data_IF_909460234416
#
_entry.id   IF_909460234416
#
_cell.length_a   1.000
_cell.length_b   1.000
_cell.length_c   1.000
_cell.angle_alpha   90.00
_cell.angle_beta   90.00
_cell.angle_gamma   90.00
#
_symmetry.space_group_name_H-M   'P 1'
#
loop_
_entity.id
_entity.type
_entity.pdbx_description
1 polymer ?
#
# COMPACT_ATOMS: atom_id res chain seq x y z
N UNK A 1 -65.08 -13.01 54.16
CA UNK A 1 -63.60 -12.98 54.24
C UNK A 1 -62.56 -12.17 52.81
N UNK A 2 -62.27 -11.23 53.86
CA UNK A 2 -62.07 -9.34 53.05
C UNK A 2 -60.24 -10.01 53.02
N UNK A 3 -59.82 -9.72 51.66
CA UNK A 3 -58.30 -9.61 51.48
C UNK A 3 -58.16 -8.18 51.42
N UNK A 4 -57.00 -8.31 52.39
CA UNK A 4 -56.43 -6.98 52.29
C UNK A 4 -55.37 -6.54 51.44
N UNK A 5 -55.91 -5.68 50.33
CA UNK A 5 -55.05 -5.29 49.16
C UNK A 5 -53.90 -4.35 49.09
N UNK A 6 -53.46 -3.98 50.55
CA UNK A 6 -52.96 -2.85 50.62
C UNK A 6 -51.60 -3.08 51.28
N UNK A 7 -51.10 -4.10 51.36
CA UNK A 7 -50.07 -4.78 52.23
C UNK A 7 -48.76 -5.22 50.96
N UNK A 8 -49.50 -5.57 49.96
CA UNK A 8 -48.93 -5.92 48.72
C UNK A 8 -48.20 -4.83 47.90
N UNK A 9 -48.84 -3.56 48.14
CA UNK A 9 -48.02 -2.34 47.30
C UNK A 9 -47.16 -1.82 47.76
N UNK A 10 -47.15 -1.57 49.44
CA UNK A 10 -46.29 -1.12 50.00
C UNK A 10 -44.64 -1.82 50.22
N UNK A 11 -44.75 -3.42 49.98
CA UNK A 11 -43.61 -3.95 49.52
C UNK A 11 -42.75 -3.79 48.31
N UNK A 12 -43.49 -3.76 47.47
CA UNK A 12 -43.09 -3.55 45.79
C UNK A 12 -42.39 -1.76 45.50
N UNK A 13 -42.83 -0.98 46.45
CA UNK A 13 -42.04 0.08 46.05
C UNK A 13 -40.53 0.31 46.93
N UNK A 14 -40.62 -0.26 48.02
CA UNK A 14 -39.65 -0.25 48.73
C UNK A 14 -38.06 -1.37 48.27
N UNK A 15 -38.65 -2.32 47.05
CA UNK A 15 -37.67 -2.88 46.76
C UNK A 15 -36.92 -2.01 45.00
N UNK A 16 -37.76 -0.92 44.79
CA UNK A 16 -37.59 -0.48 43.32
C UNK A 16 -36.57 0.63 44.02
N UNK A 17 -36.61 1.23 44.96
CA UNK A 17 -36.02 2.24 45.87
C UNK A 17 -34.48 1.97 45.99
N UNK A 18 -34.01 0.64 46.40
CA UNK A 18 -33.18 -0.16 46.36
C UNK A 18 -32.03 -0.06 45.55
N UNK A 19 -32.92 -0.14 43.95
CA UNK A 19 -31.68 -0.66 43.14
C UNK A 19 -31.44 0.78 42.18
N UNK A 20 -31.85 1.85 42.55
CA UNK A 20 -31.68 2.95 41.94
C UNK A 20 -30.63 3.91 42.65
N UNK A 21 -30.01 3.00 43.58
CA UNK A 21 -29.02 3.82 44.40
C UNK A 21 -27.57 3.44 44.53
N UNK A 22 -27.28 2.23 43.76
CA UNK A 22 -26.51 1.52 43.45
C UNK A 22 -25.55 1.32 41.96
N UNK A 23 -25.90 2.92 40.95
CA UNK A 23 -25.72 2.73 39.70
C UNK A 23 -25.04 4.05 39.52
N UNK A 24 -24.14 4.28 40.58
CA UNK A 24 -23.85 5.79 40.31
C UNK A 24 -22.29 5.62 40.58
N UNK A 25 -21.23 4.75 40.50
CA UNK A 25 -19.93 4.79 40.26
C UNK A 25 -19.45 3.71 39.15
N UNK A 26 -20.08 4.22 37.97
CA UNK A 26 -19.33 3.47 36.85
C UNK A 26 -18.52 4.16 36.25
N UNK A 27 -17.01 3.89 36.13
CA UNK A 27 -16.14 4.51 35.33
C UNK A 27 -16.33 5.16 33.96
N UNK A 28 -16.74 6.53 33.85
CA UNK A 28 -16.45 6.76 32.56
C UNK A 28 -15.16 6.24 31.84
N UNK A 29 -15.08 5.10 31.12
CA UNK A 29 -14.26 4.39 29.94
C UNK A 29 -14.22 5.61 29.19
N UNK A 30 -13.47 6.33 28.99
CA UNK A 30 -13.09 7.11 27.59
C UNK A 30 -12.46 6.43 27.17
N UNK A 31 -13.26 6.42 26.28
CA UNK A 31 -13.41 5.53 24.77
C UNK A 31 -12.42 6.28 23.93
N UNK A 32 -11.29 6.35 23.57
CA UNK A 32 -10.61 6.68 23.11
C UNK A 32 -10.84 6.80 21.39
N UNK A 33 -11.00 7.50 20.94
CA UNK A 33 -11.40 7.45 19.42
C UNK A 33 -10.48 6.19 18.83
N UNK A 34 -10.75 5.41 18.26
CA UNK A 34 -9.87 4.39 17.49
C UNK A 34 -10.31 5.02 15.88
N UNK A 35 -9.24 5.83 15.81
CA UNK A 35 -9.30 6.43 14.54
C UNK A 35 -9.13 5.08 13.37
N UNK A 36 -10.28 4.54 13.49
CA UNK A 36 -10.03 3.31 12.23
C UNK A 36 -9.28 4.08 10.97
N UNK A 37 -8.46 3.00 10.32
CA UNK A 37 -7.59 4.12 8.96
C UNK A 37 -9.04 4.07 7.94
N UNK A 38 -9.15 5.16 7.58
CA UNK A 38 -10.09 5.50 6.72
C UNK A 38 -10.33 4.84 5.65
N UNK A 39 -10.94 3.82 4.87
CA UNK A 39 -10.99 3.14 3.44
C UNK A 39 -10.97 3.87 2.15
N UNK A 40 -10.04 3.62 1.87
CA UNK A 40 -9.18 4.57 0.54
C UNK A 40 -9.14 3.98 -0.37
N UNK A 41 -9.53 4.31 -1.29
CA UNK A 41 -9.10 3.49 -2.82
C UNK A 41 -7.64 3.69 -3.02
N UNK A 42 -6.41 3.14 -3.31
CA UNK A 42 -4.99 3.45 -3.69
C UNK A 42 -4.99 4.26 -5.22
N UNK A 43 -4.44 5.45 -4.77
CA UNK A 43 -4.09 6.46 -6.00
C UNK A 43 -3.74 5.86 -7.22
N UNK A 44 -3.98 6.04 -7.78
CA UNK A 44 -3.49 6.06 -9.80
C UNK A 44 -2.19 6.91 -9.73
N UNK A 45 -1.21 6.50 -10.39
CA UNK A 45 0.10 7.45 -10.62
C UNK A 45 0.22 7.07 -12.33
N UNK A 46 1.41 7.33 -12.96
CA UNK A 46 1.81 7.95 -14.17
C UNK A 46 2.31 5.86 -14.45
N UNK A 47 2.01 5.38 -15.55
CA UNK A 47 2.57 3.96 -16.08
C UNK A 47 4.43 4.54 -16.26
N UNK A 48 4.76 5.86 -16.43
CA UNK A 48 5.95 6.35 -16.93
C UNK A 48 6.48 5.43 -17.98
N UNK A 49 7.65 6.51 -18.75
CA UNK A 49 8.17 5.56 -19.72
C UNK A 49 8.89 4.23 -19.37
N UNK A 50 9.88 4.05 -18.55
CA UNK A 50 9.90 2.43 -18.41
C UNK A 50 9.39 1.22 -18.29
N UNK A 51 7.77 1.46 -18.67
CA UNK A 51 7.53 0.39 -18.52
C UNK A 51 7.40 -0.48 -20.27
N UNK A 52 7.73 -1.68 -19.71
CA UNK A 52 7.95 -2.96 -21.07
C UNK A 52 7.16 -3.63 -20.49
N UNK A 53 6.62 -3.55 -21.79
CA UNK A 53 5.85 -5.37 -22.55
C UNK A 53 6.45 -6.80 -21.92
N UNK A 54 6.03 -7.84 -21.48
CA UNK A 54 6.54 -8.78 -21.88
C UNK A 54 7.77 -9.34 -20.46
N UNK A 55 7.49 -8.43 -19.25
CA UNK A 55 7.83 -8.61 -18.29
C UNK A 55 8.02 -10.65 -18.12
N UNK A 56 9.13 -11.08 -17.15
CA UNK A 56 8.98 -12.76 -16.90
C UNK A 56 7.63 -12.80 -16.21
N UNK A 57 7.04 -14.02 -16.17
CA UNK A 57 5.98 -14.12 -15.62
C UNK A 57 5.96 -15.18 -14.71
N UNK A 58 5.36 -14.94 -13.26
CA UNK A 58 5.37 -15.67 -12.01
C UNK A 58 6.68 -15.43 -11.16
N UNK A 59 7.88 -14.20 -10.79
CA UNK A 59 8.59 -13.91 -10.34
C UNK A 59 8.06 -13.25 -8.93
N UNK A 60 8.39 -13.73 -8.05
CA UNK A 60 8.06 -13.02 -6.89
C UNK A 60 9.31 -12.91 -6.45
N UNK A 61 10.94 -13.21 -6.48
CA UNK A 61 12.17 -12.83 -6.55
C UNK A 61 12.81 -11.92 -7.56
N UNK A 62 12.40 -10.56 -7.45
CA UNK A 62 13.06 -9.59 -8.88
C UNK A 62 14.45 -9.54 -8.73
N UNK A 63 15.24 -9.31 -7.51
CA UNK A 63 16.26 -9.42 -7.32
C UNK A 63 17.32 -10.90 -7.22
N UNK A 64 18.50 -10.68 -7.94
CA UNK A 64 19.41 -12.17 -7.50
C UNK A 64 19.85 -12.09 -5.81
N UNK A 65 20.40 -13.01 -5.64
CA UNK A 65 20.99 -12.87 -4.26
C UNK A 65 22.01 -11.93 -4.07
N UNK A 66 23.18 -12.10 -4.62
CA UNK A 66 24.19 -10.95 -4.99
C UNK A 66 23.65 -9.74 -5.49
N UNK A 67 22.43 -9.36 -5.97
CA UNK A 67 22.53 -7.89 -6.30
C UNK A 67 22.20 -6.97 -5.74
N UNK A 68 22.86 -6.12 -6.10
CA UNK A 68 23.75 -4.70 -4.98
C UNK A 68 22.05 -3.92 -4.37
N UNK A 69 22.88 -3.61 -3.32
CA UNK A 69 21.62 -3.04 -2.46
C UNK A 69 20.90 -3.17 -1.31
N UNK A 70 19.98 -2.16 -0.96
CA UNK A 70 19.50 -2.37 0.90
C UNK A 70 18.59 -3.51 -0.22
N UNK A 71 18.29 -4.86 0.55
CA UNK A 71 17.10 -5.89 0.38
C UNK A 71 16.18 -5.40 0.68
N UNK A 72 14.88 -5.62 -0.10
CA UNK A 72 13.67 -4.72 0.02
C UNK A 72 12.59 -6.43 0.10
N UNK A 73 11.84 -6.48 1.36
CA UNK A 73 10.36 -7.21 1.26
C UNK A 73 9.24 -6.49 1.34
N UNK A 74 8.70 -6.41 0.44
CA UNK A 74 7.28 -5.56 -0.06
C UNK A 74 6.48 -6.88 -0.40
N UNK A 75 5.59 -6.52 1.40
CA UNK A 75 4.14 -7.75 1.12
C UNK A 75 2.44 -7.07 1.27
N UNK A 76 2.38 -7.34 1.29
CA UNK A 76 0.45 -6.68 1.54
C UNK A 76 -0.80 -7.55 0.93
N UNK A 77 -1.50 -7.32 0.84
CA UNK A 77 -3.44 -7.82 0.08
C UNK A 77 -3.77 -6.46 -1.19
N UNK A 78 -4.32 -7.37 -2.32
CA UNK A 78 -4.87 -6.35 -3.03
C UNK A 78 -6.31 -6.98 -2.46
N UNK A 79 -7.09 -6.14 -1.84
CA UNK A 79 -7.87 -5.85 -1.53
C UNK A 79 -9.29 -4.88 -2.77
N UNK A 80 -10.88 -5.40 -2.58
CA UNK A 80 -11.77 -4.55 -3.33
C UNK A 80 -12.28 -3.15 -2.25
N UNK A 81 -12.80 -2.24 -3.04
CA UNK A 81 -13.16 -1.26 -2.40
C UNK A 81 -13.65 -0.69 -0.59
N UNK A 82 -14.22 -2.03 -0.47
CA UNK A 82 -14.41 -2.37 1.14
C UNK A 82 -13.84 -2.34 2.15
N UNK A 83 -12.24 -2.26 1.60
CA UNK A 83 -11.19 -3.08 2.37
C UNK A 83 -10.69 -3.83 3.09
N UNK A 84 -11.89 -5.33 3.08
CA UNK A 84 -11.82 -6.63 3.43
C UNK A 84 -11.72 -7.27 2.44
N UNK A 85 -12.31 -7.58 1.61
CA UNK A 85 -12.83 -8.44 -0.02
C UNK A 85 -11.33 -8.93 -0.35
N UNK A 86 -10.57 -9.81 -0.06
CA UNK A 86 -9.83 -10.07 -0.63
C UNK A 86 -9.97 -10.42 -2.14
N UNK A 87 -8.76 -10.37 -3.15
CA UNK A 87 -9.01 -10.52 -4.69
C UNK A 87 -8.28 -11.39 -4.91
N UNK A 88 -8.19 -12.87 -4.61
CA UNK A 88 -7.19 -14.01 -5.46
C UNK A 88 -6.98 -13.72 -7.02
N UNK A 89 -5.59 -13.95 -7.31
CA UNK A 89 -5.62 -14.20 -8.44
C UNK A 89 -5.28 -13.61 -9.91
N UNK A 90 -5.00 -12.14 -8.59
CA UNK A 90 -5.22 -10.91 -9.25
C UNK A 90 -3.54 -10.38 -9.87
N UNK A 91 -3.52 -10.08 -11.06
CA UNK A 91 -2.09 -10.22 -11.74
C UNK A 91 -1.79 -8.62 -10.95
N UNK A 92 -0.29 -8.99 -10.44
CA UNK A 92 0.89 -7.54 -10.17
C UNK A 92 1.63 -7.71 -11.11
N UNK A 93 2.34 -6.28 -12.07
CA UNK A 93 3.43 -6.44 -12.68
C UNK A 93 4.46 -5.18 -11.91
N UNK A 94 5.02 -5.31 -12.09
CA UNK A 94 6.30 -4.70 -11.21
C UNK A 94 7.77 -4.10 -11.61
N UNK A 95 7.77 -3.17 -11.77
CA UNK A 95 8.93 -2.78 -12.15
C UNK A 95 10.07 -1.69 -11.35
N UNK A 96 10.96 -1.49 -11.57
CA UNK A 96 11.66 -0.68 -11.08
C UNK A 96 13.41 -0.05 -11.43
N UNK A 97 14.02 0.70 -10.84
CA UNK A 97 15.62 0.80 -11.02
C UNK A 97 16.18 -0.13 -10.04
N UNK A 98 17.33 -0.42 -10.28
CA UNK A 98 18.31 -0.70 -9.36
C UNK A 98 18.93 0.21 -8.31
N UNK A 99 19.95 -0.31 -7.56
CA UNK A 99 20.32 0.66 -6.24
C UNK A 99 20.72 1.97 -6.46
N UNK A 100 21.41 2.20 -7.98
CA UNK A 100 21.78 3.02 -8.60
C UNK A 100 21.05 4.37 -9.55
N UNK A 101 19.60 3.50 -9.64
CA UNK A 101 18.86 4.46 -10.26
C UNK A 101 18.75 4.48 -11.79
N UNK A 102 19.11 3.22 -12.19
CA UNK A 102 19.34 2.48 -13.92
C UNK A 102 18.09 1.56 -13.87
N UNK A 103 17.59 1.57 -14.98
CA UNK A 103 16.63 0.33 -15.00
C UNK A 103 17.28 -0.40 -16.30
N UNK A 104 16.70 -1.71 -16.12
CA UNK A 104 17.44 -2.69 -17.02
C UNK A 104 18.80 -2.90 -17.42
N UNK A 105 19.75 -2.43 -16.18
CA UNK A 105 21.08 -2.72 -16.57
C UNK A 105 22.02 -1.25 -17.53
N UNK A 106 20.60 -0.43 -17.56
CA UNK A 106 20.85 0.96 -18.85
C UNK A 106 20.93 2.10 -17.93
N UNK A 107 21.77 3.03 -18.17
CA UNK A 107 21.77 4.35 -17.63
C UNK A 107 20.65 5.42 -17.80
N UNK A 108 20.48 6.01 -16.99
CA UNK A 108 19.23 7.10 -17.15
C UNK A 108 19.29 7.75 -18.12
N UNK A 109 18.11 7.76 -18.88
CA UNK A 109 18.16 8.11 -20.26
C UNK A 109 18.20 7.66 -21.48
N UNK A 110 18.37 6.05 -21.45
CA UNK A 110 18.65 5.23 -22.42
C UNK A 110 17.66 4.70 -22.88
N UNK A 111 16.48 5.08 -24.15
CA UNK A 111 15.16 4.54 -23.88
C UNK A 111 15.56 3.57 -25.51
N UNK A 112 16.44 3.76 -26.61
CA UNK A 112 16.44 3.69 -27.94
C UNK A 112 16.48 2.05 -28.38
N UNK A 113 16.97 1.24 -27.38
CA UNK A 113 16.69 -0.39 -27.06
C UNK A 113 15.97 -0.77 -26.08
N UNK A 114 15.33 -2.30 -26.83
CA UNK A 114 14.33 -3.34 -25.97
C UNK A 114 15.53 -3.59 -24.79
N UNK A 115 14.95 -3.59 -23.66
CA UNK A 115 15.71 -3.87 -22.38
C UNK A 115 15.60 -5.53 -22.54
N UNK A 116 17.05 -6.03 -22.63
CA UNK A 116 16.87 -7.64 -22.99
C UNK A 116 18.52 -7.83 -22.48
N UNK A 117 18.67 -8.39 -21.13
CA UNK A 117 17.33 -9.39 -20.14
C UNK A 117 16.74 -8.25 -19.51
N UNK A 118 15.34 -8.50 -19.06
CA UNK A 118 14.52 -7.76 -18.25
C UNK A 118 15.04 -7.95 -16.66
N UNK A 119 15.45 -6.85 -15.97
CA UNK A 119 16.45 -6.63 -14.78
C UNK A 119 15.23 -5.68 -13.63
N UNK A 120 15.21 -6.34 -12.73
CA UNK A 120 13.83 -6.22 -11.62
C UNK A 120 12.93 -5.15 -11.96
N UNK A 121 12.40 -6.61 -13.08
CA UNK A 121 10.98 -6.74 -13.26
C UNK A 121 10.21 -8.19 -12.99
N UNK A 122 8.74 -8.16 -12.91
CA UNK A 122 8.12 -9.29 -12.89
C UNK A 122 7.29 -9.40 -12.71
N UNK A 123 6.37 -10.25 -12.81
CA UNK A 123 4.52 -10.34 -12.37
C UNK A 123 4.37 -11.65 -11.66
N UNK A 124 3.75 -11.57 -10.93
CA UNK A 124 3.17 -12.32 -9.76
C UNK A 124 1.80 -12.36 -9.59
N UNK A 125 0.88 -13.40 -9.25
CA UNK A 125 -0.19 -13.73 -8.66
C UNK A 125 -0.53 -13.62 -7.08
N UNK A 126 -1.38 -12.77 -6.91
CA UNK A 126 -2.21 -12.97 -5.13
C UNK A 126 -2.63 -14.17 -5.12
N UNK A 127 -2.17 -14.30 -3.93
CA UNK A 127 -2.70 -16.23 -3.17
C UNK A 127 -4.34 -16.28 -2.93
N UNK A 128 -4.57 -17.21 -2.70
CA UNK A 128 -6.08 -17.80 -2.26
C UNK A 128 -6.90 -16.45 -1.14
N UNK A 129 -6.16 -16.02 -0.51
CA UNK A 129 -6.32 -14.87 0.29
C UNK A 129 -6.15 -13.30 -0.13
N UNK A 130 -5.73 -13.11 -1.12
CA UNK A 130 -5.68 -12.05 -1.84
C UNK A 130 -4.35 -11.58 -2.06
N UNK A 131 -3.03 -12.11 -0.95
CA UNK A 131 -1.67 -11.94 -0.72
C UNK A 131 -0.99 -11.86 -1.71
N UNK A 132 0.50 -11.08 -1.26
CA UNK A 132 1.54 -11.12 -2.62
C UNK A 132 2.74 -11.05 -1.47
N UNK A 133 3.76 -11.67 -2.00
CA UNK A 133 5.08 -10.78 -1.21
C UNK A 133 6.36 -10.74 -2.59
N UNK A 134 7.08 -9.62 -2.23
CA UNK A 134 7.74 -9.05 -3.71
C UNK A 134 9.43 -9.26 -2.93
N UNK A 135 10.53 -10.07 -3.25
CA UNK A 135 12.07 -10.10 -2.59
C UNK A 135 12.63 -8.88 -3.80
N UNK A 136 12.83 -8.01 -3.41
CA UNK A 136 13.77 -7.08 -4.00
C UNK A 136 14.96 -6.17 -3.77
N UNK A 137 15.21 -4.87 -4.75
CA UNK A 137 15.93 -4.10 -3.18
C UNK A 137 15.70 -2.48 -3.29
N UNK A 138 16.04 -1.76 -2.47
CA UNK A 138 15.53 -0.81 -2.98
C UNK A 138 16.20 0.26 -3.92
N UNK A 139 15.28 1.04 -4.64
CA UNK A 139 15.64 1.71 -5.59
C UNK A 139 16.37 2.65 -5.45
N UNK A 140 17.16 3.49 -6.62
CA UNK A 140 18.00 4.14 -6.04
C UNK A 140 17.28 5.58 -6.92
N UNK A 141 17.79 6.76 -6.52
CA UNK A 141 17.14 8.02 -7.17
C UNK A 141 17.51 7.87 -8.49
N UNK A 142 16.26 8.75 -9.58
CA UNK A 142 17.05 9.10 -10.62
C UNK A 142 17.02 10.43 -11.48
N UNK A 143 17.82 11.51 -12.44
CA UNK A 143 17.46 12.22 -12.42
C UNK A 143 16.67 12.31 -13.74
N UNK A 144 15.57 13.27 -14.12
CA UNK A 144 14.79 13.17 -15.23
C UNK A 144 15.74 13.15 -16.19
N UNK A 145 15.65 11.96 -17.23
CA UNK A 145 16.61 12.71 -18.29
C UNK A 145 16.47 13.83 -19.43
N UNK A 146 17.64 14.64 -19.91
CA UNK A 146 17.21 15.84 -20.61
C UNK A 146 16.21 15.50 -21.61
N UNK A 147 15.75 16.69 -22.02
CA UNK A 147 15.06 16.69 -23.19
C UNK A 147 14.20 15.26 -23.81
N UNK A 148 13.38 14.75 -22.42
CA UNK A 148 12.17 13.77 -22.48
C UNK A 148 10.94 14.43 -22.62
N UNK A 149 9.91 14.16 -24.19
CA UNK A 149 9.02 14.80 -24.61
C UNK A 149 7.96 14.80 -23.41
N UNK A 150 7.46 16.10 -23.12
CA UNK A 150 6.48 16.38 -22.31
C UNK A 150 7.02 16.40 -20.50
N UNK A 151 8.37 16.84 -20.35
CA UNK A 151 9.16 16.36 -19.05
C UNK A 151 9.99 17.70 -19.22
N UNK A 152 9.98 18.50 -20.32
CA UNK A 152 10.96 19.88 -20.39
C UNK A 152 11.04 20.76 -18.85
N UNK A 153 9.73 20.68 -19.15
CA UNK A 153 9.13 22.05 -17.16
C UNK A 153 9.89 21.51 -15.73
N UNK A 154 10.66 20.31 -15.89
CA UNK A 154 11.06 19.77 -14.79
C UNK A 154 12.49 19.76 -15.14
N UNK A 155 13.15 19.95 -15.62
CA UNK A 155 14.68 20.57 -15.93
C UNK A 155 15.43 19.47 -15.31
N UNK A 156 16.22 19.68 -14.06
CA UNK A 156 17.26 18.70 -13.71
C UNK A 156 16.77 18.33 -12.52
N UNK A 157 15.02 17.94 -12.96
CA UNK A 157 14.94 17.15 -10.98
C UNK A 157 15.03 16.01 -11.11
N UNK A 158 15.35 15.52 -9.32
CA UNK A 158 15.74 13.69 -9.21
C UNK A 158 14.04 13.33 -8.98
N UNK A 159 14.05 12.16 -9.40
CA UNK A 159 12.43 11.56 -9.14
C UNK A 159 13.35 10.55 -7.42
N UNK A 160 12.23 10.50 -6.95
CA UNK A 160 12.52 9.86 -5.60
C UNK A 160 12.30 8.47 -5.90
N UNK A 161 13.01 7.92 -4.83
CA UNK A 161 12.95 5.97 -5.34
C UNK A 161 11.62 5.85 -5.10
N UNK A 162 11.69 5.08 -6.19
CA UNK A 162 9.90 4.43 -6.55
C UNK A 162 10.18 3.04 -7.10
N UNK A 163 8.98 2.04 -6.84
CA UNK A 163 8.13 1.05 -7.15
C UNK A 163 7.80 1.18 -8.07
N UNK A 164 7.36 1.08 -9.41
CA UNK A 164 5.96 0.87 -10.45
C UNK A 164 5.10 -0.54 -10.41
N UNK A 165 3.85 -0.17 -10.20
CA UNK A 165 3.33 -1.33 -9.73
C UNK A 165 1.91 -1.31 -10.86
N UNK A 166 1.65 -2.58 -11.45
CA UNK A 166 0.02 -2.21 -12.34
C UNK A 166 -0.57 -3.53 -11.97
N UNK A 167 -1.69 -3.27 -11.26
CA UNK A 167 -2.65 -4.04 -10.59
C UNK A 167 -3.93 -4.51 -11.37
N UNK A 168 -4.33 -6.15 -12.07
CA UNK A 168 -4.81 -6.14 -13.02
C UNK A 168 -5.71 -7.50 -12.41
N UNK A 169 -7.14 -7.29 -11.35
CA UNK A 169 -7.90 -7.68 -11.53
C UNK A 169 -8.71 -8.40 -12.09
N UNK A 170 -9.44 -9.60 -11.95
CA UNK A 170 -10.81 -9.85 -12.76
C UNK A 170 -11.87 -9.17 -12.13
N UNK A 171 -12.83 -8.43 -12.87
CA UNK A 171 -13.60 -7.81 -12.82
C UNK A 171 -13.66 -6.60 -11.27
N UNK A 172 -12.30 -5.79 -11.85
CA UNK A 172 -12.38 -4.60 -10.75
C UNK A 172 -11.57 -3.52 -12.04
N UNK A 173 -11.49 -2.56 -11.24
CA UNK A 173 -10.95 -1.13 -11.58
C UNK A 173 -9.46 -1.98 -11.82
N UNK A 174 -8.71 -0.99 -13.07
CA UNK A 174 -7.11 -1.82 -12.95
C UNK A 174 -6.59 -0.35 -12.70
N UNK A 175 -5.31 -0.60 -11.67
CA UNK A 175 -4.39 0.34 -10.73
C UNK A 175 -3.18 0.22 -11.96
N UNK A 176 -3.05 1.18 -12.16
CA UNK A 176 -1.40 2.14 -12.04
C UNK A 176 -1.13 2.79 -11.19
N UNK A 177 0.26 2.28 -10.36
CA UNK A 177 0.80 3.25 -9.21
C UNK A 177 2.36 3.41 -9.45
N UNK A 178 2.90 3.89 -8.21
CA UNK A 178 3.82 3.68 -8.01
C UNK A 178 4.13 4.03 -6.24
N UNK A 179 4.76 3.71 -5.43
CA UNK A 179 5.13 3.29 -4.45
C UNK A 179 6.54 4.04 -3.81
N UNK A 180 6.23 5.03 -2.74
CA UNK A 180 7.41 5.74 -2.59
C UNK A 180 8.02 5.48 -1.64
N UNK A 181 9.09 5.91 -0.93
CA UNK A 181 9.96 5.73 0.28
C UNK A 181 9.73 6.82 1.49
N UNK A 182 9.23 6.91 2.54
CA UNK A 182 8.68 7.83 3.73
C UNK A 182 10.14 8.42 3.94
N UNK A 183 10.66 9.30 3.95
CA UNK A 183 12.13 9.66 4.49
C UNK A 183 12.80 10.17 3.16
N UNK A 184 12.44 9.92 1.82
CA UNK A 184 13.38 10.08 0.90
C UNK A 184 13.11 11.41 0.70
N UNK A 185 14.69 12.16 0.67
CA UNK A 185 14.82 13.46 0.52
C UNK A 185 14.43 14.22 -0.53
N UNK A 186 14.21 13.50 -1.88
CA UNK A 186 14.13 14.11 -3.01
C UNK A 186 11.88 14.04 -3.43
N UNK A 187 11.78 13.09 -2.25
CA UNK A 187 9.95 12.77 -2.36
C UNK A 187 9.50 13.80 -2.44
N UNK A 188 9.47 15.06 -1.22
CA UNK A 188 8.75 16.42 -1.46
C UNK A 188 8.78 17.19 -2.53
N UNK A 189 9.82 17.00 -3.57
CA UNK A 189 10.33 17.87 -4.74
C UNK A 189 9.44 16.70 -5.63
N UNK A 190 9.37 15.51 -5.75
CA UNK A 190 8.97 14.70 -6.93
C UNK A 190 7.36 15.15 -7.32
N UNK A 191 7.33 15.31 -8.79
CA UNK A 191 5.98 16.21 -9.18
C UNK A 191 4.83 14.68 -9.50
N UNK A 192 4.94 13.90 -9.01
CA UNK A 192 3.66 12.78 -8.81
C UNK A 192 3.72 12.35 -7.38
N UNK A 193 4.90 11.77 -6.50
CA UNK A 193 4.89 11.20 -5.67
C UNK A 193 4.62 12.48 -4.37
N UNK A 194 5.39 13.20 -4.52
CA UNK A 194 5.28 14.54 -3.26
C UNK A 194 4.00 14.68 -2.85
N UNK A 195 2.88 14.41 -3.50
CA UNK A 195 1.19 14.81 -3.01
C UNK A 195 0.52 13.76 -2.67
N UNK A 196 0.98 12.90 -2.34
CA UNK A 196 0.38 12.03 -2.25
C UNK A 196 1.29 10.93 -0.98
N UNK A 197 0.92 11.16 0.10
CA UNK A 197 1.72 10.43 1.42
C UNK A 197 1.27 9.32 1.50
N UNK A 198 -0.26 8.64 1.27
CA UNK A 198 -0.90 7.43 1.03
C UNK A 198 0.04 6.56 0.19
N UNK A 199 1.07 6.97 -1.06
CA UNK A 199 2.50 6.04 -1.99
C UNK A 199 3.15 6.27 -1.08
N UNK A 200 3.52 6.30 -0.10
CA UNK A 200 5.03 5.97 0.60
C UNK A 200 4.93 5.18 1.77
N UNK A 201 5.42 4.24 1.79
CA UNK A 201 5.91 3.47 2.42
C UNK A 201 6.83 3.54 3.38
N UNK A 202 5.66 2.98 4.74
CA UNK A 202 6.58 2.84 6.11
C UNK A 202 7.79 2.06 5.72
N UNK A 203 9.03 1.99 6.22
CA UNK A 203 9.89 0.86 6.05
C UNK A 203 10.63 0.20 7.55
N UNK A 204 10.81 -0.36 7.81
CA UNK A 204 11.66 -1.20 8.73
C UNK A 204 12.85 -2.01 8.20
N UNK A 205 13.57 -1.82 9.21
CA UNK A 205 15.09 -2.42 9.03
C UNK A 205 14.23 -3.66 9.92
N UNK A 206 15.30 -4.93 9.13
CA UNK A 206 15.22 -6.01 10.16
C UNK A 206 16.00 -7.56 9.56
N UNK A 207 17.50 -7.39 10.34
CA UNK A 207 18.58 -8.21 9.60
C UNK A 207 18.99 -7.16 8.45
N UNK A 208 19.13 -7.68 7.35
CA UNK A 208 19.23 -7.85 6.11
C UNK A 208 18.34 -6.67 5.31
N UNK A 209 17.37 -7.28 5.42
CA UNK A 209 16.31 -6.60 4.72
C UNK A 209 15.45 -5.72 5.56
N UNK A 210 15.01 -4.53 4.63
CA UNK A 210 13.84 -3.69 4.57
C UNK A 210 12.85 -4.22 4.11
N UNK A 211 11.85 -4.01 5.69
CA UNK A 211 10.37 -4.55 5.47
C UNK A 211 9.42 -3.76 5.22
N UNK A 212 8.79 -3.57 4.01
CA UNK A 212 7.53 -2.69 4.18
C UNK A 212 6.06 -3.05 3.66
N UNK A 213 4.87 -2.72 4.34
CA UNK A 213 3.84 -4.03 4.31
C UNK A 213 2.46 -2.73 3.21
N UNK A 214 1.91 -3.12 2.08
CA UNK A 214 1.25 -2.34 1.53
C UNK A 214 0.26 -2.73 1.06
N UNK A 215 -1.39 -2.76 0.92
CA UNK A 215 -2.82 -3.19 1.09
C UNK A 215 -3.13 -2.13 -0.38
N UNK A 216 -2.91 -2.78 -1.56
CA UNK A 216 -3.77 -2.01 -2.62
C UNK A 216 -5.30 -2.25 -2.57
N UNK A 217 -5.89 -1.10 -2.53
CA UNK A 217 -7.78 -1.03 -2.42
C UNK A 217 -7.76 -0.72 -3.73
N UNK A 218 -8.68 -1.72 -4.42
CA UNK A 218 -9.43 -1.23 -5.75
C UNK A 218 -10.82 -0.78 -5.88
N UNK A 219 -11.59 -0.28 -6.88
CA UNK A 219 -12.56 0.28 -7.68
C UNK A 219 -12.99 -0.95 -8.21
N UNK A 220 -14.44 -0.98 -7.69
CA UNK A 220 -15.19 -2.18 -8.04
C UNK A 220 -15.32 -1.84 -9.90
N UNK A 221 -15.38 -3.02 -10.58
CA UNK A 221 -15.69 -2.26 -12.24
C UNK A 221 -17.26 -2.59 -12.66
N UNK A 222 -17.72 -1.98 -13.65
CA UNK A 222 -19.38 -1.67 -13.66
C UNK A 222 -19.85 -2.91 -14.54
#
# INVERSE_FOLDING_TARGET
>A
MSIDLNSRIVQGLARRRFLQRSLAVGGAALALPIFAKECALTEQEILGPMYNYGAPKFQVKLAADDEPGQKLMLRGAVLSADCKTPLPGTIIEIWQADDKGNYDKKKPGDFNEPPMPFHLRGMLLTDANGRYEIDTVVPGAYPIPPGMPGLEKFGNLTRARHIHIKVLPFLHVALTTQLYFKGDEHLAGDPWGGHKPGLALDTKTDGKYMKADFDFVLGTGL
#
